data_IF_191024166889
#
_entry.id   IF_191024166889
#
_cell.length_a   1.000
_cell.length_b   1.000
_cell.length_c   1.000
_cell.angle_alpha   90.00
_cell.angle_beta   90.00
_cell.angle_gamma   90.00
#
_symmetry.space_group_name_H-M   'P 1'
#
loop_
_entity.id
_entity.type
_entity.pdbx_description
1 polymer ?
#
# COMPACT_ATOMS: atom_id res chain seq x y z
N UNK A 1 -12.17 16.09 19.31
CA UNK A 1 -11.57 17.15 19.28
C UNK A 1 -11.21 16.67 17.87
N UNK A 2 -11.60 18.00 17.20
CA UNK A 2 -11.33 17.74 15.27
C UNK A 2 -10.04 18.19 15.38
N UNK A 3 -8.80 17.27 15.08
CA UNK A 3 -7.70 17.61 14.46
C UNK A 3 -7.78 18.56 13.78
N UNK A 4 -6.70 19.53 13.41
CA UNK A 4 -6.71 20.15 11.85
C UNK A 4 -6.80 19.25 10.37
N UNK A 5 -7.85 18.85 10.04
CA UNK A 5 -8.19 18.11 8.97
C UNK A 5 -6.88 17.95 7.95
N UNK A 6 -6.85 19.33 7.51
CA UNK A 6 -5.57 19.47 6.47
C UNK A 6 -4.10 19.08 6.96
N UNK A 7 -4.15 19.29 8.23
CA UNK A 7 -2.58 18.32 8.87
C UNK A 7 -2.58 17.03 9.07
N UNK A 8 -3.83 16.26 9.51
CA UNK A 8 -3.56 15.08 9.14
C UNK A 8 -3.83 14.21 7.75
N UNK A 9 -4.43 14.91 6.69
CA UNK A 9 -4.18 14.55 5.37
C UNK A 9 -2.76 15.26 5.00
N UNK A 10 -2.33 15.91 5.16
CA UNK A 10 -0.45 16.33 5.09
C UNK A 10 0.07 15.45 5.43
N UNK A 11 -0.17 14.70 6.49
CA UNK A 11 0.20 13.84 7.26
C UNK A 11 0.08 12.07 6.37
N UNK A 12 -0.79 11.57 6.21
CA UNK A 12 -0.81 11.06 5.48
C UNK A 12 -0.41 11.09 3.62
N UNK A 13 -0.10 11.73 3.36
CA UNK A 13 0.45 12.46 2.53
C UNK A 13 1.35 12.13 2.21
N UNK A 14 2.53 12.78 2.77
CA UNK A 14 3.99 12.30 3.13
C UNK A 14 4.00 10.34 3.48
N UNK A 15 3.66 9.91 4.44
CA UNK A 15 3.23 8.79 4.72
C UNK A 15 3.10 7.74 3.08
N UNK A 16 2.00 8.21 2.36
CA UNK A 16 1.64 7.72 0.86
C UNK A 16 3.10 7.75 0.13
N UNK A 17 3.35 8.41 0.18
CA UNK A 17 4.58 9.21 -1.04
C UNK A 17 5.79 8.14 -0.35
N UNK A 18 5.92 7.94 0.92
CA UNK A 18 7.54 7.24 1.28
C UNK A 18 6.68 5.76 0.98
N UNK A 19 5.85 5.24 0.99
CA UNK A 19 5.32 3.55 1.13
C UNK A 19 5.72 3.74 -0.61
N UNK A 20 5.06 4.56 -1.62
CA UNK A 20 5.33 4.59 -3.16
C UNK A 20 6.40 4.70 -3.56
N UNK A 21 8.05 5.30 -2.85
CA UNK A 21 9.08 5.41 -3.06
C UNK A 21 9.89 4.21 -2.39
N UNK A 22 9.68 3.88 -0.90
CA UNK A 22 9.80 2.16 -0.56
C UNK A 22 9.18 1.11 -1.57
N UNK A 23 8.49 0.74 -2.31
CA UNK A 23 7.74 -0.14 -3.09
C UNK A 23 8.64 0.10 -4.34
N UNK A 24 8.76 1.30 -4.98
CA UNK A 24 9.58 1.33 -6.13
C UNK A 24 11.04 1.36 -6.06
N UNK A 25 12.12 1.70 -5.57
CA UNK A 25 13.09 1.67 -4.80
C UNK A 25 13.29 -0.09 -4.01
N UNK A 26 12.53 -0.36 -3.85
CA UNK A 26 12.43 -1.76 -3.19
C UNK A 26 12.44 -2.99 -4.43
N UNK A 27 11.25 -2.54 -5.38
CA UNK A 27 11.09 -3.33 -6.51
C UNK A 27 12.08 -3.18 -7.46
N UNK A 28 12.79 -1.88 -8.05
CA UNK A 28 14.48 -1.78 -8.82
C UNK A 28 15.54 -2.46 -8.00
N UNK A 29 15.59 -2.57 -7.16
CA UNK A 29 16.93 -3.35 -6.20
C UNK A 29 16.35 -5.13 -6.47
N UNK A 30 15.09 -4.98 -6.00
CA UNK A 30 14.86 -6.54 -6.59
C UNK A 30 14.91 -7.07 -8.09
N UNK A 31 14.64 -6.00 -8.44
CA UNK A 31 14.82 -6.43 -9.98
C UNK A 31 16.56 -6.83 -10.59
N UNK A 32 17.07 -5.52 -9.86
CA UNK A 32 18.72 -5.51 -10.07
C UNK A 32 19.58 -7.33 -9.74
N UNK A 33 19.02 -7.08 -8.39
CA UNK A 33 19.13 -8.66 -7.19
C UNK A 33 18.75 -10.15 -8.04
N UNK A 34 17.87 -10.10 -8.60
CA UNK A 34 17.31 -10.70 -9.27
C UNK A 34 17.65 -11.16 -10.93
N UNK A 35 18.11 -10.66 -11.26
CA UNK A 35 18.68 -10.48 -12.47
C UNK A 35 20.26 -10.99 -12.42
N UNK A 36 21.12 -10.39 -11.35
CA UNK A 36 22.78 -11.09 -10.84
C UNK A 36 22.42 -12.39 -10.13
N UNK A 37 21.01 -12.89 -10.13
CA UNK A 37 21.01 -14.48 -9.45
C UNK A 37 21.12 -14.52 -8.21
N UNK A 38 21.11 -13.15 -7.83
CA UNK A 38 21.67 -12.94 -5.62
C UNK A 38 20.46 -14.18 -4.86
N UNK A 39 20.80 -14.62 -4.42
CA UNK A 39 19.61 -15.63 -3.45
C UNK A 39 18.86 -14.85 -2.74
N UNK A 40 17.21 -15.45 -2.61
CA UNK A 40 16.17 -14.92 -2.34
C UNK A 40 16.25 -14.21 -0.75
N UNK A 41 16.87 -14.98 -0.12
CA UNK A 41 16.69 -14.30 1.62
C UNK A 41 17.81 -12.59 1.37
N UNK A 42 18.79 -12.79 0.36
CA UNK A 42 19.30 -10.91 1.05
C UNK A 42 18.08 -10.09 -0.33
N UNK A 43 17.52 -11.20 -1.31
CA UNK A 43 16.34 -9.82 -1.74
C UNK A 43 15.21 -9.61 -0.63
N UNK A 44 14.72 -10.27 0.26
CA UNK A 44 13.90 -10.17 1.15
C UNK A 44 14.70 -9.29 1.87
N UNK A 45 15.58 -9.20 2.34
CA UNK A 45 16.29 -8.27 3.49
C UNK A 45 16.91 -7.14 2.86
N UNK A 46 16.78 -6.75 1.57
CA UNK A 46 17.15 -5.73 0.74
C UNK A 46 15.53 -4.99 0.67
N UNK A 47 14.76 -5.42 0.81
CA UNK A 47 13.02 -5.31 0.64
C UNK A 47 12.81 -4.55 2.83
N UNK A 48 13.38 -5.20 3.20
CA UNK A 48 13.18 -4.90 4.71
C UNK A 48 14.03 -3.92 5.07
N UNK A 49 15.30 -3.82 4.31
CA UNK A 49 16.29 -2.53 4.40
C UNK A 49 15.46 -1.18 4.05
N UNK A 50 15.44 -1.42 2.74
CA UNK A 50 14.31 0.07 1.83
C UNK A 50 13.35 0.45 2.83
N UNK A 51 12.57 -0.33 3.30
CA UNK A 51 11.26 0.08 4.23
C UNK A 51 12.26 0.44 5.34
N UNK A 52 12.98 0.32 6.16
CA UNK A 52 13.09 0.23 7.52
C UNK A 52 13.73 2.26 7.10
N UNK A 53 14.63 2.22 6.15
CA UNK A 53 15.20 3.20 5.43
C UNK A 53 14.44 4.27 5.20
N UNK A 54 13.46 4.15 4.09
CA UNK A 54 12.45 5.26 3.94
C UNK A 54 11.54 5.63 4.72
N UNK A 55 10.72 4.60 5.26
CA UNK A 55 10.06 4.81 6.67
C UNK A 55 10.47 5.62 7.54
N UNK A 56 12.26 5.24 8.18
CA UNK A 56 12.61 5.63 9.60
C UNK A 56 12.86 7.42 9.11
N UNK A 57 13.63 7.78 8.12
CA UNK A 57 13.95 8.98 7.51
C UNK A 57 12.56 9.79 7.52
N UNK A 58 11.09 9.04 6.81
CA UNK A 58 10.19 9.85 7.67
C UNK A 58 9.72 10.50 8.82
N UNK A 59 9.84 9.27 9.69
CA UNK A 59 9.05 9.33 11.31
C UNK A 59 10.34 10.42 11.65
N UNK A 60 10.99 10.10 11.43
CA UNK A 60 12.39 10.96 12.09
C UNK A 60 11.95 12.30 11.91
N UNK A 61 11.68 13.02 10.49
CA UNK A 61 11.72 13.99 10.43
C UNK A 61 9.98 14.85 10.27
N UNK A 62 9.23 13.99 10.67
CA UNK A 62 8.16 14.70 11.01
C UNK A 62 7.12 13.72 12.28
N UNK A 63 7.36 14.51 13.03
CA UNK A 63 7.01 14.59 14.28
C UNK A 63 5.13 14.30 14.29
N UNK A 64 4.48 15.20 13.45
CA UNK A 64 3.61 15.60 13.43
C UNK A 64 2.49 14.10 13.00
N UNK A 65 3.11 13.73 11.66
CA UNK A 65 2.76 12.34 11.58
C UNK A 65 2.96 11.05 12.22
N UNK A 66 3.88 10.92 13.05
CA UNK A 66 4.20 10.11 13.90
C UNK A 66 2.59 9.94 15.07
N UNK A 67 1.93 11.45 15.51
CA UNK A 67 0.90 12.06 16.16
C UNK A 67 -0.14 11.45 15.16
N UNK A 68 -0.16 11.44 14.40
CA UNK A 68 -1.83 11.62 13.31
C UNK A 68 -1.99 9.91 13.41
N UNK A 69 -0.88 9.30 12.81
CA UNK A 69 -1.24 7.99 12.61
C UNK A 69 -1.15 7.39 13.74
N UNK A 70 -0.77 7.55 15.31
CA UNK A 70 -1.43 7.30 16.51
C UNK A 70 -2.68 7.74 17.10
N UNK A 71 -2.94 8.99 16.79
CA UNK A 71 -4.41 9.16 16.77
C UNK A 71 -5.55 8.43 15.89
N UNK A 72 -5.18 8.03 14.58
CA UNK A 72 -5.97 7.34 13.90
C UNK A 72 -6.21 5.94 13.90
N UNK A 73 -4.97 5.75 14.79
CA UNK A 73 -4.70 4.16 15.60
C UNK A 73 -5.34 3.92 16.78
N UNK A 74 -5.60 5.32 17.75
CA UNK A 74 -6.54 5.01 19.09
C UNK A 74 -7.53 4.84 18.40
N UNK A 75 -8.35 5.43 17.16
CA UNK A 75 -10.01 5.21 16.92
C UNK A 75 -10.35 3.99 16.47
N UNK A 76 -8.93 3.85 15.68
CA UNK A 76 -9.26 2.58 15.20
C UNK A 76 -9.63 0.70 16.38
N UNK A 77 -8.66 1.32 17.18
CA UNK A 77 -8.82 0.31 18.45
C UNK A 77 -10.01 0.24 19.28
N UNK A 78 -10.75 1.86 19.48
CA UNK A 78 -11.76 1.77 19.84
C UNK A 78 -13.27 1.14 18.76
N UNK A 79 -12.61 0.61 17.59
CA UNK A 79 -13.93 0.25 16.55
C UNK A 79 -14.61 -1.51 17.43
N UNK A 80 -15.67 -1.73 17.15
CA UNK A 80 -16.54 -3.31 17.79
C UNK A 80 -15.44 -4.46 17.10
N UNK A 81 -15.79 -5.06 17.62
CA UNK A 81 -15.27 -6.24 17.15
C UNK A 81 -15.05 -6.78 15.52
N UNK A 82 -16.50 -7.04 15.08
CA UNK A 82 -16.68 -7.26 14.14
C UNK A 82 -16.08 -6.21 12.96
N UNK A 83 -16.00 -4.60 12.75
CA UNK A 83 -14.91 -3.68 12.18
C UNK A 83 -13.67 -3.86 12.03
N UNK A 84 -13.43 -4.75 12.98
CA UNK A 84 -11.92 -5.25 13.02
C UNK A 84 -11.41 -5.74 12.29
N UNK A 85 -12.26 -7.16 12.55
CA UNK A 85 -12.06 -8.46 11.38
C UNK A 85 -12.16 -7.91 10.21
N UNK A 86 -13.23 -7.23 9.92
CA UNK A 86 -13.57 -6.77 8.58
C UNK A 86 -12.33 -6.21 7.39
N UNK A 87 -11.80 -5.03 8.73
CA UNK A 87 -10.12 -4.57 7.86
C UNK A 87 -9.07 -5.50 8.19
N UNK A 88 -9.20 -6.09 9.23
CA UNK A 88 -8.21 -6.74 9.35
C UNK A 88 -8.12 -8.27 8.21
N UNK A 89 -8.93 -8.80 7.87
CA UNK A 89 -9.13 -9.65 6.46
C UNK A 89 -9.16 -8.75 5.76
N UNK A 90 -9.26 -7.52 5.15
CA UNK A 90 -9.47 -6.84 3.91
C UNK A 90 -7.79 -6.49 3.34
N UNK A 91 -6.94 -6.26 4.72
CA UNK A 91 -5.79 -6.33 4.74
C UNK A 91 -5.05 -7.46 4.37
N UNK A 92 -5.58 -8.02 5.32
CA UNK A 92 -3.93 -9.63 5.41
C UNK A 92 -4.47 -10.53 4.44
N UNK A 93 -6.23 -11.06 4.32
CA UNK A 93 -6.77 -11.88 3.80
C UNK A 93 -6.30 -12.34 2.42
N UNK A 94 -6.10 -11.61 1.47
CA UNK A 94 -5.30 -11.29 -0.33
C UNK A 94 -4.04 -11.67 0.12
N UNK A 95 -3.29 -11.42 0.97
CA UNK A 95 -1.85 -11.50 1.39
C UNK A 95 -1.08 -13.15 2.16
N UNK A 96 -2.60 -13.53 2.68
CA UNK A 96 -2.56 -14.96 3.70
C UNK A 96 -2.78 -15.99 2.58
N UNK A 97 -3.39 -15.78 1.32
CA UNK A 97 -3.58 -16.38 0.04
C UNK A 97 -2.48 -16.67 -0.48
N UNK A 98 -1.94 -15.60 -0.56
CA UNK A 98 -0.29 -15.84 -1.29
C UNK A 98 0.23 -17.42 -1.54
N UNK A 99 0.41 -17.88 -0.44
CA UNK A 99 0.76 -19.20 -0.22
C UNK A 99 0.55 -20.21 -0.99
N UNK A 100 -1.24 -20.40 -0.85
CA UNK A 100 -2.12 -21.03 -1.41
C UNK A 100 -2.17 -20.92 -3.04
N UNK A 101 -2.40 -19.44 -3.11
CA UNK A 101 -2.58 -19.31 -4.69
C UNK A 101 -1.05 -18.50 -5.71
N UNK A 102 -0.38 -19.25 -5.38
CA UNK A 102 1.36 -18.65 -5.64
C UNK A 102 1.04 -18.00 -7.00
N UNK A 103 0.57 -18.52 -8.31
CA UNK A 103 0.39 -18.31 -9.42
C UNK A 103 -0.32 -17.01 -9.48
N UNK A 104 -1.35 -16.35 -8.84
CA UNK A 104 -2.18 -15.30 -8.26
C UNK A 104 -1.45 -14.13 -7.60
N UNK A 105 -0.17 -14.26 -7.05
CA UNK A 105 0.31 -13.34 -6.34
C UNK A 105 0.92 -11.71 -6.73
N UNK A 106 0.47 -11.50 -7.80
CA UNK A 106 0.60 -10.27 -8.32
C UNK A 106 -0.85 -9.46 -8.47
N UNK A 107 -1.87 -10.11 -8.70
CA UNK A 107 -3.13 -9.95 -8.46
C UNK A 107 -3.79 -9.85 -7.28
N UNK A 108 -3.41 -10.46 -6.42
CA UNK A 108 -3.58 -10.93 -4.37
C UNK A 108 -2.83 -9.52 -3.90
N UNK A 109 -1.37 -8.68 -4.73
CA UNK A 109 -1.29 -7.64 -4.01
C UNK A 109 -1.89 -7.06 -4.18
N UNK A 110 -2.24 -6.21 -5.28
CA UNK A 110 -2.82 -5.40 -5.75
C UNK A 110 -4.36 -5.60 -4.89
N UNK A 111 -5.30 -6.49 -4.77
CA UNK A 111 -6.36 -6.96 -3.85
C UNK A 111 -6.56 -6.18 -2.81
N UNK A 112 -5.16 -6.82 -2.06
CA UNK A 112 -5.11 -6.76 -0.37
C UNK A 112 -4.73 -5.32 -0.39
N UNK A 113 -4.09 -4.81 -1.00
CA UNK A 113 -3.92 -3.15 -1.51
C UNK A 113 -4.84 -1.86 -1.34
N UNK A 114 -5.72 -2.82 -1.87
CA UNK A 114 -7.41 -2.07 -2.79
C UNK A 114 -8.40 -2.56 -1.59
N UNK A 115 -8.49 -3.11 -1.38
CA UNK A 115 -9.76 -3.61 -0.09
C UNK A 115 -9.30 -3.23 0.97
N UNK A 116 -7.74 -3.37 1.62
CA UNK A 116 -7.38 -3.06 2.60
C UNK A 116 -8.10 -1.33 2.86
N UNK A 117 -7.26 -0.79 1.95
CA UNK A 117 -7.45 0.60 2.21
C UNK A 117 -8.66 1.20 1.78
N UNK A 118 -9.62 0.63 1.07
CA UNK A 118 -10.83 0.62 1.26
C UNK A 118 -11.59 0.78 2.09
N UNK A 119 -11.71 -0.79 2.60
CA UNK A 119 -12.66 -0.85 3.92
C UNK A 119 -12.31 -0.22 5.02
N UNK A 120 -10.68 0.24 5.25
CA UNK A 120 -10.26 1.62 6.51
C UNK A 120 -10.51 2.69 5.88
N UNK A 121 -10.75 3.40 4.77
CA UNK A 121 -11.57 4.13 4.13
C UNK A 121 -13.29 4.56 5.20
N UNK A 122 -13.96 3.42 4.82
CA UNK A 122 -15.52 3.64 5.22
C UNK A 122 -15.80 3.20 6.48
N UNK A 123 -15.02 2.40 6.96
CA UNK A 123 -14.85 2.17 8.87
C UNK A 123 -14.40 3.93 9.04
N UNK A 124 -13.47 4.33 8.84
CA UNK A 124 -13.25 5.88 9.48
C UNK A 124 -14.26 6.56 9.00
N UNK A 125 -14.93 6.29 7.90
CA UNK A 125 -15.79 7.41 7.90
C UNK A 125 -17.38 7.48 8.92
N UNK A 126 -17.21 6.04 9.57
CA UNK A 126 -18.60 5.54 9.62
C UNK A 126 -18.58 5.64 11.11
N UNK A 127 -17.43 5.56 11.39
CA UNK A 127 -16.85 5.17 13.32
C UNK A 127 -16.35 6.27 13.45
N UNK A 128 -15.67 7.25 12.78
CA UNK A 128 -15.09 8.68 13.26
C UNK A 128 -15.33 9.79 12.72
N UNK A 129 -16.42 9.97 11.78
CA UNK A 129 -16.62 11.06 10.64
C UNK A 129 -16.02 11.90 10.20
N UNK A 130 -14.96 10.29 9.64
CA UNK A 130 -13.66 11.64 9.18
C UNK A 130 -13.63 11.25 7.84
N UNK A 131 -13.40 11.63 6.52
CA UNK A 131 -13.32 11.65 5.09
C UNK A 131 -12.07 11.41 4.91
N UNK A 132 -11.01 10.22 4.63
CA UNK A 132 -9.92 9.83 4.29
C UNK A 132 -9.64 9.53 2.87
N UNK A 133 -10.34 10.61 1.54
CA UNK A 133 -10.39 10.58 0.40
C UNK A 133 -9.41 10.38 -0.03
N UNK A 134 -7.98 9.98 0.36
CA UNK A 134 -6.76 9.78 -0.34
C UNK A 134 -6.59 8.15 0.06
N UNK A 135 -7.28 7.75 1.15
CA UNK A 135 -7.01 6.63 1.39
C UNK A 135 -8.03 5.64 0.13
N UNK A 136 -9.47 6.17 -0.21
CA UNK A 136 -10.09 5.94 -0.94
C UNK A 136 -9.38 5.93 -2.36
N UNK A 137 -9.03 6.76 -2.84
CA UNK A 137 -8.01 6.65 -3.97
C UNK A 137 -7.19 5.75 -4.53
N UNK A 138 -6.06 5.49 -3.67
CA UNK A 138 -5.74 4.21 -3.48
C UNK A 138 -5.96 2.98 -3.66
N UNK A 139 -6.84 3.06 -2.86
CA UNK A 139 -8.00 1.45 -2.73
C UNK A 139 -8.34 1.38 -4.33
N UNK A 140 -9.44 2.11 -4.81
CA UNK A 140 -10.02 2.45 -6.28
C UNK A 140 -8.78 1.97 -7.30
N UNK A 141 -7.67 3.08 -7.20
CA UNK A 141 -6.66 2.51 -8.05
C UNK A 141 -6.18 1.44 -7.88
N UNK A 142 -5.58 1.00 -6.94
CA UNK A 142 -5.07 -0.89 -6.92
C UNK A 142 -6.18 -1.54 -7.18
N UNK A 143 -7.33 -1.27 -6.88
CA UNK A 143 -8.27 -2.59 -7.54
C UNK A 143 -8.72 -2.39 -9.05
N UNK A 144 -8.74 -1.21 -9.92
CA UNK A 144 -8.91 -1.01 -10.94
C UNK A 144 -7.65 -1.16 -11.79
N UNK A 145 -6.09 -1.41 -11.64
CA UNK A 145 -5.24 -1.77 -11.72
C UNK A 145 -5.31 -3.59 -12.33
N UNK A 146 -5.89 -4.15 -11.55
CA UNK A 146 -6.07 -5.57 -11.63
C UNK A 146 -6.36 -5.70 -13.27
N UNK A 147 -7.73 -5.51 -13.48
CA UNK A 147 -8.21 -5.53 -14.79
C UNK A 147 -7.61 -5.88 -15.83
N UNK A 148 -6.45 -4.09 -15.23
CA UNK A 148 -5.10 -3.90 -16.56
C UNK A 148 -3.94 -4.94 -16.51
N UNK A 149 -3.62 -4.97 -15.72
CA UNK A 149 -2.50 -6.18 -14.86
C UNK A 149 -2.89 -7.33 -15.70
N UNK A 150 -4.11 -7.97 -15.53
CA UNK A 150 -5.30 -9.05 -16.50
C UNK A 150 -4.42 -9.37 -17.68
N UNK A 151 -5.27 -7.91 -17.77
CA UNK A 151 -4.29 -7.84 -19.76
C UNK A 151 -3.41 -7.82 -20.08
N UNK A 152 -2.63 -7.50 -19.41
CA UNK A 152 -1.12 -7.14 -19.61
C UNK A 152 -0.75 -9.05 -19.57
N UNK A 153 -1.12 -9.54 -18.73
CA UNK A 153 -0.78 -11.26 -18.43
C UNK A 153 -1.53 -11.83 -19.64
N UNK A 154 -2.13 -11.69 -19.62
CA UNK A 154 -2.96 -12.62 -21.29
C UNK A 154 -2.15 -11.99 -22.69
N UNK A 155 -2.37 -10.43 -22.44
CA UNK A 155 -1.62 -10.46 -24.32
C UNK A 155 -0.28 -10.48 -24.29
N UNK A 156 0.18 -10.42 -23.49
CA UNK A 156 2.10 -10.53 -23.42
C UNK A 156 2.59 -11.86 -23.01
N UNK A 157 1.83 -12.76 -22.51
CA UNK A 157 2.03 -13.87 -21.96
C UNK A 157 3.60 -15.11 -22.72
N UNK A 158 3.29 -14.67 -23.73
CA UNK A 158 4.59 -15.44 -24.93
C UNK A 158 5.48 -14.93 -24.64
N UNK A 159 5.96 -13.91 -24.10
CA UNK A 159 7.00 -12.90 -23.53
C UNK A 159 7.38 -12.64 -22.40
N UNK A 160 6.43 -12.64 -21.79
CA UNK A 160 6.70 -12.19 -19.92
C UNK A 160 6.33 -13.64 -18.96
N UNK A 161 7.41 -13.73 -18.26
CA UNK A 161 7.42 -14.65 -17.17
C UNK A 161 6.53 -13.94 -16.29
N UNK A 162 6.62 -14.86 -15.38
CA UNK A 162 5.81 -14.63 -13.73
C UNK A 162 6.66 -13.31 -12.89
N UNK A 163 7.64 -12.87 -13.05
CA UNK A 163 8.20 -12.04 -12.51
C UNK A 163 8.19 -10.69 -12.85
N UNK A 164 7.87 -10.92 -14.03
CA UNK A 164 7.72 -9.33 -14.89
C UNK A 164 6.50 -8.58 -14.56
N UNK A 165 5.65 -9.39 -14.55
CA UNK A 165 3.84 -9.37 -14.29
C UNK A 165 4.21 -9.06 -12.70
N UNK A 166 4.60 -9.60 -11.68
CA UNK A 166 5.11 -9.11 -10.30
C UNK A 166 5.58 -8.05 -10.19
N UNK A 167 6.59 -7.40 -10.76
CA UNK A 167 6.96 -6.69 -10.84
C UNK A 167 6.27 -5.32 -11.49
N UNK A 168 5.07 -5.16 -12.37
CA UNK A 168 4.34 -4.85 -12.63
C UNK A 168 3.33 -4.17 -11.61
N UNK A 169 2.76 -4.66 -10.54
CA UNK A 169 2.09 -5.06 -9.75
C UNK A 169 2.66 -4.13 -8.79
N UNK A 170 3.75 -4.73 -8.60
CA UNK A 170 4.33 -3.65 -7.32
C UNK A 170 4.77 -2.36 -7.73
N UNK A 171 4.91 -1.61 -8.93
CA UNK A 171 4.42 -0.40 -9.95
C UNK A 171 3.44 -0.09 -9.54
N UNK A 172 2.11 -0.72 -10.35
CA UNK A 172 0.92 -0.20 -10.15
C UNK A 172 0.76 -0.10 -8.58
N UNK A 173 0.84 -0.83 -7.49
CA UNK A 173 0.90 -0.06 -5.86
C UNK A 173 1.32 1.14 -5.61
N UNK A 174 3.03 1.18 -6.10
CA UNK A 174 3.71 2.36 -5.98
C UNK A 174 2.96 3.43 -6.70
N UNK A 175 2.31 3.36 -7.60
CA UNK A 175 1.36 4.74 -8.71
C UNK A 175 -0.07 4.89 -7.96
N UNK A 176 -0.58 3.79 -6.79
CA UNK A 176 -1.80 3.44 -6.14
C UNK A 176 -1.37 4.83 -5.17
N UNK A 177 -0.40 4.72 -4.50
CA UNK A 177 0.31 5.40 -2.97
C UNK A 177 0.51 6.49 -3.58
N UNK A 178 1.38 6.66 -4.29
CA UNK A 178 2.06 8.14 -5.30
C UNK A 178 0.86 8.95 -5.51
N UNK A 179 -0.07 8.48 -6.11
CA UNK A 179 -1.30 9.35 -6.25
C UNK A 179 -2.05 9.72 -5.01
N UNK A 180 -2.24 8.74 -4.33
CA UNK A 180 -3.22 8.82 -2.89
C UNK A 180 -2.24 10.31 -1.88
N UNK A 181 -1.22 10.16 -2.35
CA UNK A 181 -0.20 10.82 -1.48
C UNK A 181 -0.21 12.53 -1.90
N UNK A 182 0.13 12.41 -3.26
CA UNK A 182 0.25 13.79 -4.23
C UNK A 182 -1.33 14.44 -3.87
N UNK A 183 -2.63 13.46 -3.91
CA UNK A 183 -3.89 13.92 -3.90
C UNK A 183 -3.45 14.48 -2.40
N UNK A 184 -3.64 14.06 -1.02
CA UNK A 184 -3.49 14.56 0.16
C UNK A 184 -2.53 15.69 0.61
N UNK A 185 -1.08 15.75 -0.53
CA UNK A 185 -0.75 16.81 -0.05
C UNK A 185 -1.47 17.99 -0.42
N UNK A 186 -2.06 17.96 -1.57
CA UNK A 186 -3.25 18.90 -2.18
C UNK A 186 -4.61 19.38 -2.24
N UNK A 187 -4.74 18.51 -0.73
CA UNK A 187 -6.46 18.91 -0.16
C UNK A 187 -5.86 19.90 0.71
N UNK A 188 -6.70 21.09 0.05
CA UNK A 188 -6.82 21.98 1.13
C UNK A 188 -7.58 21.95 2.66
#
# INVERSE_FOLDING_TARGET
MPGNVGIESRAFGFLFISIALAVLTGTIINEFLATHHIPIYYQLLAWILVFIFVLGITFTKMKNLFRSIRNRMKNSIRWPLHAKIVNGLSWAGPFLAIPIFHPFAHYLILLGIGTGNISTYFLIKYYNDYKNKEQFIVGILAITMIPVLFLVDVLLAPVLVHQHVLTLSRLFVAVSYGVGGIYALNEK
#
